data_IF_885788997404
#
_entry.id   IF_885788997404
#
_cell.length_a   1.000
_cell.length_b   1.000
_cell.length_c   1.000
_cell.angle_alpha   90.00
_cell.angle_beta   90.00
_cell.angle_gamma   90.00
#
_symmetry.space_group_name_H-M   'P 1'
#
loop_
_entity.id
_entity.type
_entity.pdbx_description
1 polymer ?
#
# COMPACT_ATOMS: atom_id res chain seq x y z
N UNK A 1 -9.36 14.59 -4.84
CA UNK A 1 -9.37 15.58 -3.97
C UNK A 1 -8.28 15.81 -3.61
N UNK A 2 -7.77 16.77 -4.40
CA UNK A 2 -6.19 17.24 -3.58
C UNK A 2 -6.04 17.51 -2.25
N UNK A 3 -5.12 16.50 -1.05
CA UNK A 3 -5.35 16.38 -0.20
C UNK A 3 -4.15 17.91 0.79
N UNK A 4 -4.50 18.95 1.13
CA UNK A 4 -3.76 20.12 2.00
C UNK A 4 -3.08 19.86 1.93
N UNK A 5 -1.56 20.45 1.49
CA UNK A 5 -0.39 20.46 1.86
C UNK A 5 -0.27 19.71 3.27
N UNK A 6 -0.15 18.54 3.62
CA UNK A 6 0.10 17.88 4.90
C UNK A 6 1.68 17.92 5.22
N UNK A 7 1.18 18.83 6.26
CA UNK A 7 2.93 19.51 6.86
C UNK A 7 3.47 18.12 7.91
N UNK A 8 4.16 17.05 7.76
CA UNK A 8 4.92 15.54 8.54
C UNK A 8 6.23 16.62 9.41
N UNK A 9 5.86 16.09 10.89
CA UNK A 9 7.07 16.62 12.05
C UNK A 9 7.47 15.16 11.61
N UNK A 10 8.53 14.99 12.67
CA UNK A 10 9.83 14.53 12.99
C UNK A 10 9.21 13.75 14.33
N UNK A 11 8.13 14.31 15.47
CA UNK A 11 7.97 14.02 15.79
C UNK A 11 6.39 13.08 16.12
N UNK A 12 5.95 13.15 15.02
CA UNK A 12 4.81 12.07 14.77
C UNK A 12 4.99 10.80 13.98
N UNK A 13 5.99 10.59 13.97
CA UNK A 13 6.50 9.66 13.24
C UNK A 13 6.27 8.11 14.24
N UNK A 14 5.06 7.46 13.52
CA UNK A 14 4.77 6.02 14.32
C UNK A 14 5.38 4.84 13.49
N UNK A 15 5.74 3.59 14.04
CA UNK A 15 6.09 2.48 13.49
C UNK A 15 4.77 2.21 12.46
N UNK A 16 5.08 1.23 11.52
CA UNK A 16 3.89 0.60 10.70
C UNK A 16 3.55 -0.37 11.23
N UNK A 17 2.08 -0.81 11.07
CA UNK A 17 1.52 -1.78 12.09
C UNK A 17 1.87 -3.01 11.28
N UNK A 18 1.70 -3.19 9.92
CA UNK A 18 2.09 -3.96 9.42
C UNK A 18 3.54 -3.84 8.26
N UNK A 19 4.03 -5.33 8.83
CA UNK A 19 5.92 -5.81 7.87
C UNK A 19 5.18 -6.01 6.29
N UNK A 20 6.20 -6.03 5.52
CA UNK A 20 5.47 -6.53 4.44
C UNK A 20 6.75 -7.51 3.93
N UNK A 21 6.72 -8.83 4.10
CA UNK A 21 7.64 -10.33 4.20
C UNK A 21 7.88 -10.35 2.72
N UNK A 22 7.27 -10.09 1.47
CA UNK A 22 7.05 -10.06 0.29
C UNK A 22 6.29 -9.73 -0.29
N UNK A 23 7.13 -8.88 -1.90
CA UNK A 23 6.58 -8.21 -3.07
C UNK A 23 6.79 -9.18 -4.51
N UNK A 24 5.36 -9.17 -4.73
CA UNK A 24 5.43 -10.21 -6.21
C UNK A 24 4.88 -9.09 -6.89
N UNK A 25 5.54 -8.88 -8.50
CA UNK A 25 5.43 -7.48 -8.94
C UNK A 25 5.15 -8.16 -10.51
N UNK A 26 4.14 -8.12 -11.30
CA UNK A 26 4.01 -8.32 -12.70
C UNK A 26 3.62 -6.70 -13.67
N UNK A 27 3.98 -6.72 -14.61
CA UNK A 27 4.00 -5.63 -14.95
C UNK A 27 3.39 -5.91 -16.88
N UNK A 28 2.88 -5.77 -17.01
CA UNK A 28 2.09 -6.16 -18.14
C UNK A 28 2.35 -4.43 -19.74
N UNK A 29 2.84 -4.31 -20.30
CA UNK A 29 3.24 -3.56 -20.78
C UNK A 29 2.16 -3.22 -21.84
N UNK A 30 1.09 -2.11 -22.39
CA UNK A 30 0.64 -2.06 -23.05
C UNK A 30 1.09 -0.51 -23.84
N UNK A 31 0.75 -0.07 -24.76
CA UNK A 31 0.75 0.99 -25.47
C UNK A 31 -0.12 2.65 -24.69
N UNK A 32 -1.44 1.78 -24.65
CA UNK A 32 -1.92 2.65 -24.01
C UNK A 32 -1.66 3.29 -22.09
N UNK A 33 -1.99 1.99 -21.77
CA UNK A 33 -1.53 1.76 -20.09
C UNK A 33 -0.96 0.47 -19.51
N UNK A 34 -0.24 0.61 -18.38
CA UNK A 34 0.40 -0.75 -18.20
C UNK A 34 -0.47 -1.49 -16.92
N UNK A 35 -0.69 -2.91 -16.91
CA UNK A 35 -1.42 -2.99 -15.80
C UNK A 35 -0.40 -3.74 -15.32
N UNK A 36 -0.60 -3.96 -13.50
CA UNK A 36 0.20 -3.91 -12.49
C UNK A 36 -0.54 -4.87 -11.74
N UNK A 37 -0.01 -6.02 -11.68
CA UNK A 37 -0.43 -7.41 -10.41
C UNK A 37 0.56 -7.16 -9.64
N UNK A 38 -0.04 -7.04 -8.05
CA UNK A 38 0.75 -6.99 -6.56
C UNK A 38 0.22 -8.10 -5.84
N UNK A 39 1.16 -9.04 -5.52
CA UNK A 39 0.88 -9.84 -4.54
C UNK A 39 1.88 -9.17 -3.42
N UNK A 40 1.04 -9.31 -1.82
CA UNK A 40 1.57 -8.97 -0.82
C UNK A 40 1.77 -9.64 0.09
N UNK A 41 2.63 -10.39 1.05
CA UNK A 41 2.60 -11.19 1.79
C UNK A 41 3.22 -9.93 2.72
N UNK A 42 1.93 -10.22 4.09
CA UNK A 42 1.57 -8.74 4.98
C UNK A 42 1.53 -9.72 6.36
N UNK A 43 2.33 -9.32 7.38
CA UNK A 43 2.60 -9.73 8.95
C UNK A 43 2.22 -8.63 9.52
N UNK A 44 0.96 -9.14 10.29
CA UNK A 44 0.49 -7.72 11.44
C UNK A 44 1.38 -7.94 12.49
N UNK A 45 1.63 -6.55 13.12
CA UNK A 45 2.56 -6.39 14.55
C UNK A 45 1.93 -6.47 15.30
N UNK A 46 2.28 -7.43 16.54
CA UNK A 46 1.77 -7.64 17.26
C UNK A 46 1.70 -6.55 18.28
N UNK A 47 2.23 -5.75 18.72
CA UNK A 47 1.80 -4.72 19.53
C UNK A 47 0.66 -3.35 19.02
N UNK A 48 0.60 -3.69 17.45
CA UNK A 48 -0.33 -2.43 16.51
C UNK A 48 -1.48 -3.57 16.32
N UNK A 49 -1.93 -4.74 16.98
CA UNK A 49 -3.26 -5.40 16.42
C UNK A 49 -4.31 -5.17 15.85
N UNK A 50 -4.69 -3.95 16.54
CA UNK A 50 -6.04 -3.41 16.22
C UNK A 50 -6.09 -2.55 14.74
N UNK A 51 -4.81 -1.89 14.58
CA UNK A 51 -4.93 -1.36 13.14
C UNK A 51 -5.47 -1.61 11.79
N UNK A 52 -5.91 -0.74 10.91
CA UNK A 52 -6.31 -1.47 9.84
C UNK A 52 -5.07 -1.85 8.70
N UNK A 53 -5.29 -2.31 7.63
CA UNK A 53 -4.40 -1.75 6.27
C UNK A 53 -4.22 -1.16 5.24
N UNK A 54 -3.36 0.08 5.75
CA UNK A 54 -3.85 1.11 4.73
C UNK A 54 -2.59 1.13 3.35
N UNK A 55 -3.34 1.05 2.35
CA UNK A 55 -2.01 0.77 1.36
C UNK A 55 -2.28 2.20 0.26
N UNK A 56 -1.08 2.92 0.54
CA UNK A 56 -1.27 4.20 -0.49
C UNK A 56 -0.91 3.99 -2.03
N UNK A 57 -1.96 4.83 -2.81
CA UNK A 57 -1.95 4.45 -4.19
C UNK A 57 -2.70 5.65 -4.37
N UNK A 58 -1.95 6.21 -5.45
CA UNK A 58 -2.03 7.35 -6.45
C UNK A 58 -2.03 7.41 -7.97
N UNK A 59 -3.02 8.02 -8.52
CA UNK A 59 -3.31 7.85 -10.25
C UNK A 59 -3.46 6.28 -10.24
N UNK A 60 -3.88 5.56 -9.73
CA UNK A 60 -4.20 4.13 -10.09
C UNK A 60 -5.67 3.97 -10.30
N UNK A 61 -6.29 3.00 -11.11
CA UNK A 61 -7.15 2.53 -11.56
C UNK A 61 -7.57 1.37 -11.05
N UNK A 62 -8.08 0.56 -9.22
CA UNK A 62 -8.22 -0.53 -9.07
C UNK A 62 -9.48 -1.66 -9.91
N UNK A 63 -8.85 -2.23 -10.28
CA UNK A 63 -9.42 -3.16 -11.21
C UNK A 63 -9.82 -4.34 -9.98
N UNK A 64 -8.83 -5.30 -9.50
CA UNK A 64 -9.20 -6.29 -8.58
C UNK A 64 -8.51 -6.11 -7.54
N UNK A 65 -9.04 -6.54 -6.24
CA UNK A 65 -8.46 -6.83 -5.14
C UNK A 65 -8.97 -7.86 -4.30
N UNK A 66 -7.77 -9.46 -3.89
CA UNK A 66 -8.35 -10.55 -3.14
C UNK A 66 -7.82 -10.08 -1.79
N UNK A 67 -8.17 -11.10 -1.00
CA UNK A 67 -7.46 -11.86 0.22
C UNK A 67 -7.71 -12.31 0.35
N UNK A 68 -6.48 -13.76 0.73
CA UNK A 68 -6.59 -15.20 1.10
C UNK A 68 -7.10 -15.36 2.67
#
# INVERSE_FOLDING_TARGET
>A
MPTKEQIFHRQDYRPCPWDVASTELCFELQPEATLVRTRLKLQRKQEQAGEPLVLDGENLELLEIRLD
#
